data_IF_264787801610
#
_entry.id   IF_264787801610
#
_cell.length_a   1.000
_cell.length_b   1.000
_cell.length_c   1.000
_cell.angle_alpha   90.00
_cell.angle_beta   90.00
_cell.angle_gamma   90.00
#
_symmetry.space_group_name_H-M   'P 1'
#
loop_
_entity.id
_entity.type
_entity.pdbx_description
1 polymer ?
2 non-polymer ?
3 non-polymer ?
4 water ?
#
# COMPACT_ATOMS: atom_id res chain seq x y z
N UNK A 1 34.75 -26.37 13.76
CA UNK A 1 34.17 -25.55 12.65
C UNK A 1 32.64 -25.53 12.71
N UNK A 2 32.08 -24.40 13.11
CA UNK A 2 30.63 -24.25 13.21
C UNK A 2 30.05 -23.78 11.88
N UNK A 3 28.76 -23.99 11.69
CA UNK A 3 28.11 -23.55 10.46
C UNK A 3 28.16 -22.03 10.48
N UNK A 4 28.27 -21.43 9.29
CA UNK A 4 28.33 -19.98 9.16
C UNK A 4 27.23 -19.54 8.20
N UNK A 5 26.18 -18.92 8.74
CA UNK A 5 25.07 -18.47 7.92
C UNK A 5 25.25 -17.00 7.54
N UNK A 6 25.40 -16.75 6.24
CA UNK A 6 25.61 -15.40 5.73
C UNK A 6 24.31 -14.69 5.36
N UNK A 7 23.94 -13.72 6.19
CA UNK A 7 22.73 -12.93 6.00
C UNK A 7 23.08 -11.55 5.46
N UNK A 8 22.26 -11.07 4.52
CA UNK A 8 22.46 -9.75 3.92
C UNK A 8 21.26 -8.87 4.19
N UNK A 9 21.51 -7.64 4.63
CA UNK A 9 20.43 -6.69 4.90
C UNK A 9 20.22 -5.84 3.66
N UNK A 10 18.99 -5.81 3.15
CA UNK A 10 18.68 -5.01 1.97
C UNK A 10 17.44 -4.17 2.23
N UNK A 11 17.37 -3.01 1.57
CA UNK A 11 16.23 -2.12 1.76
C UNK A 11 16.60 -0.67 1.55
N UNK A 12 15.59 0.17 1.29
CA UNK A 12 15.79 1.59 1.05
C UNK A 12 16.46 2.28 2.25
N UNK A 13 17.01 3.47 2.00
CA UNK A 13 17.66 4.19 3.07
C UNK A 13 16.70 4.54 4.19
N UNK A 14 17.17 4.41 5.41
CA UNK A 14 16.37 4.75 6.57
C UNK A 14 15.32 3.77 7.07
N UNK A 15 15.20 2.61 6.44
CA UNK A 15 14.20 1.64 6.89
C UNK A 15 14.56 0.97 8.21
N UNK A 16 15.84 1.00 8.58
CA UNK A 16 16.26 0.40 9.83
C UNK A 16 17.16 -0.82 9.71
N UNK A 17 17.86 -0.97 8.60
CA UNK A 17 18.75 -2.10 8.40
C UNK A 17 19.81 -2.15 9.50
N UNK A 18 20.44 -1.01 9.76
CA UNK A 18 21.48 -0.93 10.78
C UNK A 18 20.91 -1.13 12.19
N UNK A 19 19.78 -0.48 12.47
CA UNK A 19 19.18 -0.59 13.78
C UNK A 19 18.84 -2.05 14.09
N UNK A 20 18.28 -2.76 13.11
CA UNK A 20 17.95 -4.17 13.31
C UNK A 20 19.21 -4.98 13.60
N UNK A 21 20.25 -4.71 12.83
CA UNK A 21 21.51 -5.42 13.01
C UNK A 21 22.11 -5.18 14.39
N UNK A 22 22.11 -3.93 14.83
CA UNK A 22 22.69 -3.60 16.14
C UNK A 22 21.84 -4.11 17.31
N UNK A 23 20.52 -4.12 17.14
CA UNK A 23 19.66 -4.63 18.19
C UNK A 23 19.90 -6.13 18.33
N UNK A 24 20.00 -6.83 17.20
CA UNK A 24 20.24 -8.27 17.24
C UNK A 24 21.62 -8.57 17.81
N UNK A 25 22.62 -7.83 17.36
CA UNK A 25 23.99 -8.05 17.81
C UNK A 25 24.30 -7.69 19.25
N UNK A 26 23.89 -6.49 19.67
CA UNK A 26 24.23 -6.01 21.00
C UNK A 26 23.08 -5.63 21.93
N UNK A 27 21.86 -5.82 21.48
CA UNK A 27 20.68 -5.46 22.28
C UNK A 27 20.75 -3.99 22.65
N UNK A 28 21.10 -3.17 21.66
CA UNK A 28 21.20 -1.74 21.86
C UNK A 28 20.43 -1.00 20.77
N UNK A 29 19.71 0.04 21.17
CA UNK A 29 18.96 0.85 20.23
C UNK A 29 19.11 2.31 20.66
N UNK A 30 19.67 3.12 19.78
CA UNK A 30 19.86 4.54 20.05
C UNK A 30 19.25 5.30 18.88
N UNK A 31 18.08 5.88 19.10
CA UNK A 31 17.40 6.63 18.06
C UNK A 31 18.27 7.73 17.47
N UNK A 32 18.21 7.87 16.15
CA UNK A 32 18.98 8.87 15.41
C UNK A 32 20.45 8.52 15.27
N UNK A 33 20.81 7.29 15.64
CA UNK A 33 22.20 6.84 15.52
C UNK A 33 22.47 6.32 14.11
N UNK A 34 23.42 6.95 13.43
CA UNK A 34 23.77 6.56 12.07
C UNK A 34 25.18 5.96 12.02
N UNK A 35 25.27 4.62 12.10
CA UNK A 35 26.56 3.92 12.06
C UNK A 35 27.22 3.96 10.68
N UNK A 37 30.90 1.19 10.36
CA UNK A 37 31.35 -0.16 10.01
C UNK A 37 30.60 -0.68 8.79
N UNK A 40 30.58 -6.20 8.27
CA UNK A 40 30.24 -7.60 8.50
C UNK A 40 30.27 -7.92 10.00
N UNK A 41 29.10 -8.16 10.60
CA UNK A 41 29.02 -8.48 12.02
C UNK A 41 28.84 -9.98 12.21
N UNK A 42 29.58 -10.54 13.16
CA UNK A 42 29.45 -11.95 13.44
C UNK A 42 29.04 -12.20 14.89
N UNK A 43 28.35 -13.30 15.12
CA UNK A 43 27.90 -13.62 16.46
C UNK A 43 27.60 -15.10 16.53
N UNK A 44 27.96 -15.73 17.65
CA UNK A 44 27.70 -17.14 17.83
C UNK A 44 26.37 -17.22 18.55
N UNK A 45 25.46 -18.02 18.01
CA UNK A 45 24.14 -18.19 18.61
C UNK A 45 23.73 -19.66 18.54
N UNK A 46 22.74 -20.04 19.33
CA UNK A 46 22.27 -21.41 19.34
C UNK A 46 20.96 -21.51 18.57
N UNK A 47 21.01 -22.14 17.41
CA UNK A 47 19.83 -22.31 16.56
C UNK A 47 19.22 -23.69 16.75
N UNK A 48 18.07 -23.74 17.41
CA UNK A 48 17.39 -25.01 17.67
C UNK A 48 18.32 -26.05 18.28
N UNK A 49 19.09 -25.64 19.28
CA UNK A 49 20.00 -26.56 19.94
C UNK A 49 21.37 -26.73 19.32
N UNK A 50 21.61 -26.08 18.19
CA UNK A 50 22.91 -26.18 17.52
C UNK A 50 23.63 -24.85 17.53
N UNK A 51 24.84 -24.82 18.06
CA UNK A 51 25.61 -23.57 18.07
C UNK A 51 26.08 -23.33 16.65
N UNK A 52 25.79 -22.14 16.14
CA UNK A 52 26.19 -21.77 14.79
C UNK A 52 26.72 -20.34 14.83
N UNK A 53 27.21 -19.88 13.70
CA UNK A 53 27.71 -18.52 13.60
C UNK A 53 26.91 -17.80 12.53
N UNK A 54 26.44 -16.60 12.85
CA UNK A 54 25.70 -15.83 11.87
C UNK A 54 26.60 -14.67 11.47
N UNK A 55 26.58 -14.35 10.18
CA UNK A 55 27.36 -13.24 9.67
C UNK A 55 26.35 -12.32 9.01
N UNK A 56 26.30 -11.07 9.46
CA UNK A 56 25.36 -10.10 8.91
C UNK A 56 26.06 -8.97 8.19
N UNK A 57 25.74 -8.80 6.91
CA UNK A 57 26.32 -7.73 6.12
C UNK A 57 25.29 -6.60 6.10
N UNK A 58 25.63 -5.50 6.78
CA UNK A 58 24.75 -4.35 6.86
C UNK A 58 25.21 -3.27 5.88
N UNK A 59 24.68 -3.32 4.66
CA UNK A 59 25.06 -2.36 3.63
C UNK A 59 24.18 -1.13 3.59
N UNK A 60 24.64 -0.11 2.89
CA UNK A 60 23.90 1.14 2.77
C UNK A 60 22.74 0.98 1.79
N UNK A 61 21.63 1.63 2.07
CA UNK A 61 20.47 1.53 1.21
C UNK A 61 20.76 2.04 -0.20
N UNK A 73 27.10 -9.26 -1.81
CA UNK A 73 25.70 -9.40 -2.18
C UNK A 73 25.51 -10.69 -2.97
N UNK A 74 26.63 -11.26 -3.42
CA UNK A 74 26.61 -12.51 -4.18
C UNK A 74 26.93 -13.65 -3.23
N UNK A 75 27.83 -13.37 -2.29
CA UNK A 75 28.25 -14.36 -1.30
C UNK A 75 27.16 -14.60 -0.26
N UNK A 76 26.17 -13.71 -0.22
CA UNK A 76 25.08 -13.84 0.73
C UNK A 76 24.27 -15.10 0.51
N UNK A 77 23.85 -15.74 1.59
CA UNK A 77 23.07 -16.97 1.51
C UNK A 77 21.59 -16.72 1.81
N UNK A 78 21.31 -15.68 2.58
CA UNK A 78 19.94 -15.34 2.92
C UNK A 78 19.78 -13.85 2.95
N UNK A 79 18.58 -13.36 2.66
CA UNK A 79 18.33 -11.93 2.65
C UNK A 79 17.14 -11.45 3.45
N UNK A 80 17.34 -10.39 4.22
CA UNK A 80 16.26 -9.79 4.99
C UNK A 80 15.91 -8.54 4.19
N UNK A 81 14.78 -8.58 3.51
CA UNK A 81 14.30 -7.46 2.68
C UNK A 81 13.45 -6.56 3.56
N UNK A 82 14.06 -5.48 4.03
CA UNK A 82 13.40 -4.56 4.95
C UNK A 82 12.82 -3.29 4.33
N UNK A 83 11.65 -2.90 4.83
CA UNK A 83 11.02 -1.65 4.42
C UNK A 83 10.43 -1.10 5.71
N UNK A 84 10.08 0.18 5.73
CA UNK A 84 9.49 0.78 6.92
C UNK A 84 7.99 0.85 6.72
N UNK A 85 7.22 0.39 7.72
CA UNK A 85 5.78 0.43 7.59
C UNK A 85 5.27 1.86 7.51
N UNK A 86 6.13 2.82 7.85
CA UNK A 86 5.74 4.23 7.81
C UNK A 86 6.05 4.92 6.49
N UNK A 87 6.59 4.17 5.53
CA UNK A 87 6.95 4.74 4.24
C UNK A 87 6.60 3.79 3.10
N UNK A 88 5.46 4.02 2.45
CA UNK A 88 5.06 3.14 1.36
C UNK A 88 6.06 3.17 0.21
N UNK A 89 6.86 4.22 0.14
CA UNK A 89 7.87 4.34 -0.90
C UNK A 89 8.90 3.23 -0.72
N UNK A 90 9.28 2.97 0.54
CA UNK A 90 10.27 1.94 0.81
C UNK A 90 9.69 0.55 0.55
N UNK A 91 8.38 0.42 0.67
CA UNK A 91 7.70 -0.85 0.43
C UNK A 91 7.68 -1.12 -1.07
N UNK A 92 7.30 -0.10 -1.84
CA UNK A 92 7.26 -0.23 -3.29
C UNK A 92 8.63 -0.64 -3.82
N UNK A 93 9.68 -0.07 -3.22
CA UNK A 93 11.05 -0.34 -3.63
C UNK A 93 11.53 -1.78 -3.44
N UNK A 94 10.84 -2.53 -2.58
CA UNK A 94 11.24 -3.91 -2.34
C UNK A 94 11.12 -4.80 -3.57
N UNK A 95 10.28 -4.40 -4.52
CA UNK A 95 10.10 -5.19 -5.74
C UNK A 95 11.38 -5.22 -6.55
N UNK A 96 12.04 -4.07 -6.67
CA UNK A 96 13.29 -3.99 -7.42
C UNK A 96 14.38 -4.80 -6.72
N UNK A 97 14.47 -4.63 -5.41
CA UNK A 97 15.47 -5.34 -4.62
C UNK A 97 15.27 -6.84 -4.79
N UNK A 98 14.01 -7.27 -4.70
CA UNK A 98 13.64 -8.67 -4.87
C UNK A 98 14.15 -9.19 -6.21
N UNK A 99 13.82 -8.45 -7.26
CA UNK A 99 14.22 -8.80 -8.62
C UNK A 99 15.74 -8.84 -8.78
N UNK A 100 16.42 -7.86 -8.22
CA UNK A 100 17.87 -7.79 -8.30
C UNK A 100 18.56 -8.96 -7.61
N UNK A 101 18.06 -9.34 -6.44
CA UNK A 101 18.64 -10.44 -5.69
C UNK A 101 18.55 -11.75 -6.47
N UNK A 102 17.36 -12.06 -6.99
CA UNK A 102 17.15 -13.28 -7.75
C UNK A 102 18.07 -13.36 -8.97
N UNK A 103 18.24 -12.25 -9.67
CA UNK A 103 19.10 -12.24 -10.85
C UNK A 103 20.55 -12.48 -10.47
N UNK A 104 21.10 -11.60 -9.64
CA UNK A 104 22.48 -11.71 -9.19
C UNK A 104 22.77 -13.07 -8.56
N UNK A 105 21.84 -13.57 -7.76
CA UNK A 105 22.02 -14.85 -7.09
C UNK A 105 21.66 -16.00 -8.03
N UNK A 106 21.02 -15.66 -9.15
CA UNK A 106 20.62 -16.65 -10.15
C UNK A 106 19.64 -17.68 -9.61
N UNK A 107 19.43 -17.68 -8.30
CA UNK A 107 18.52 -18.61 -7.67
C UNK A 107 17.15 -17.98 -7.44
N UNK A 108 16.10 -18.72 -7.73
CA UNK A 108 14.73 -18.23 -7.57
C UNK A 108 14.14 -18.56 -6.21
N UNK A 109 14.73 -19.55 -5.53
CA UNK A 109 14.23 -19.96 -4.22
C UNK A 109 15.23 -19.61 -3.11
N UNK A 110 15.85 -18.45 -3.23
CA UNK A 110 16.82 -17.97 -2.25
C UNK A 110 16.18 -17.63 -0.92
N UNK A 111 16.80 -18.01 0.20
CA UNK A 111 16.24 -17.70 1.53
C UNK A 111 15.95 -16.21 1.54
N UNK A 112 14.68 -15.87 1.71
CA UNK A 112 14.24 -14.48 1.67
C UNK A 112 13.13 -14.24 2.68
N UNK A 113 13.15 -13.08 3.34
CA UNK A 113 12.13 -12.75 4.30
C UNK A 113 11.77 -11.28 4.14
N UNK A 114 10.48 -10.99 4.04
CA UNK A 114 10.01 -9.61 3.90
C UNK A 114 9.78 -9.08 5.31
N UNK A 115 10.50 -8.01 5.65
CA UNK A 115 10.42 -7.43 6.98
C UNK A 115 9.87 -6.00 7.00
N UNK A 116 8.78 -5.81 7.74
CA UNK A 116 8.19 -4.48 7.87
C UNK A 116 8.67 -3.95 9.21
N UNK A 117 9.67 -3.09 9.17
CA UNK A 117 10.24 -2.53 10.40
C UNK A 117 9.55 -1.26 10.88
N UNK A 118 9.88 -0.87 12.11
CA UNK A 118 9.33 0.32 12.78
C UNK A 118 7.87 0.12 13.17
N UNK A 119 7.53 -1.09 13.62
CA UNK A 119 6.16 -1.40 14.01
C UNK A 119 5.69 -0.58 15.22
N UNK A 120 6.62 0.02 15.95
CA UNK A 120 6.24 0.82 17.11
C UNK A 120 5.67 2.17 16.69
N UNK A 121 5.84 2.51 15.41
CA UNK A 121 5.33 3.77 14.87
C UNK A 121 4.02 3.52 14.13
N UNK A 122 3.16 2.72 14.74
CA UNK A 122 1.87 2.36 14.17
C UNK A 122 1.02 3.55 13.69
N UNK A 123 0.98 4.61 14.49
CA UNK A 123 0.19 5.79 14.13
C UNK A 123 0.66 6.51 12.86
N UNK A 124 1.81 6.10 12.33
CA UNK A 124 2.35 6.72 11.12
C UNK A 124 2.40 5.71 9.97
N UNK A 125 1.80 4.55 10.18
CA UNK A 125 1.79 3.48 9.18
C UNK A 125 1.22 3.92 7.83
N UNK A 126 1.90 3.52 6.75
CA UNK A 126 1.45 3.83 5.39
C UNK A 126 1.23 2.54 4.62
N UNK A 127 1.66 1.42 5.20
CA UNK A 127 1.51 0.12 4.57
C UNK A 127 0.78 -0.83 5.51
N UNK A 128 -0.42 -1.23 5.15
CA UNK A 128 -1.22 -2.11 5.98
C UNK A 128 -0.63 -3.53 6.01
N UNK A 129 -0.95 -4.27 7.05
CA UNK A 129 -0.47 -5.63 7.18
C UNK A 129 -0.93 -6.47 5.99
N UNK A 130 -2.19 -6.33 5.60
CA UNK A 130 -2.71 -7.09 4.47
C UNK A 130 -1.97 -6.82 3.17
N UNK A 131 -1.60 -5.57 2.93
CA UNK A 131 -0.88 -5.24 1.70
C UNK A 131 0.48 -5.94 1.68
N UNK A 132 1.22 -5.84 2.79
CA UNK A 132 2.53 -6.47 2.86
C UNK A 132 2.41 -7.99 2.75
N UNK A 133 1.43 -8.55 3.44
CA UNK A 133 1.20 -9.99 3.41
C UNK A 133 0.88 -10.48 2.00
N UNK A 134 0.06 -9.71 1.28
CA UNK A 134 -0.29 -10.07 -0.09
C UNK A 134 0.97 -10.25 -0.92
N UNK A 135 1.89 -9.30 -0.81
CA UNK A 135 3.14 -9.36 -1.56
C UNK A 135 3.99 -10.55 -1.14
N UNK A 136 4.04 -10.80 0.17
CA UNK A 136 4.81 -11.92 0.70
C UNK A 136 4.27 -13.23 0.16
N UNK A 137 2.94 -13.36 0.12
CA UNK A 137 2.34 -14.58 -0.39
C UNK A 137 2.65 -14.72 -1.88
N UNK A 138 2.64 -13.59 -2.58
CA UNK A 138 2.92 -13.56 -4.02
C UNK A 138 4.33 -14.09 -4.29
N UNK A 139 5.25 -13.78 -3.38
CA UNK A 139 6.64 -14.20 -3.53
C UNK A 139 6.91 -15.54 -2.83
N UNK A 140 5.91 -16.08 -2.16
CA UNK A 140 6.05 -17.35 -1.45
C UNK A 140 7.06 -17.26 -0.32
N UNK A 141 7.02 -16.15 0.42
CA UNK A 141 7.90 -15.94 1.56
C UNK A 141 7.06 -15.46 2.73
N UNK A 142 7.65 -15.40 3.92
CA UNK A 142 6.92 -14.95 5.09
C UNK A 142 7.11 -13.45 5.33
N UNK A 143 6.14 -12.86 6.00
CA UNK A 143 6.18 -11.44 6.34
C UNK A 143 6.18 -11.30 7.84
N UNK A 144 7.14 -10.54 8.37
CA UNK A 144 7.23 -10.32 9.80
C UNK A 144 7.42 -8.83 10.06
N UNK A 145 6.70 -8.29 11.04
CA UNK A 145 6.83 -6.88 11.38
C UNK A 145 7.74 -6.80 12.59
N UNK A 146 8.69 -5.88 12.53
CA UNK A 146 9.67 -5.73 13.59
C UNK A 146 9.80 -4.30 14.09
N UNK A 147 10.48 -4.17 15.23
CA UNK A 147 10.80 -2.87 15.81
C UNK A 147 12.14 -2.99 16.50
N UNK A 148 13.14 -2.31 15.97
CA UNK A 148 14.46 -2.33 16.59
C UNK A 148 14.36 -1.65 17.96
N UNK A 149 13.42 -0.73 18.09
CA UNK A 149 13.23 -0.01 19.35
C UNK A 149 12.63 -0.85 20.47
N UNK A 150 11.52 -1.52 20.20
CA UNK A 150 10.87 -2.34 21.22
C UNK A 150 11.39 -3.77 21.26
N UNK A 151 12.24 -4.12 20.29
CA UNK A 151 12.82 -5.46 20.16
C UNK A 151 11.87 -6.45 19.51
N UNK A 152 10.62 -6.05 19.36
CA UNK A 152 9.59 -6.91 18.77
C UNK A 152 10.01 -7.65 17.50
N UNK A 153 10.02 -8.98 17.58
CA UNK A 153 10.36 -9.88 16.48
C UNK A 153 11.74 -9.73 15.82
N UNK A 154 12.64 -9.00 16.44
CA UNK A 154 13.96 -8.85 15.84
C UNK A 154 14.74 -10.16 15.82
N UNK A 155 14.81 -10.85 16.97
CA UNK A 155 15.51 -12.14 16.99
C UNK A 155 14.80 -13.09 16.04
N UNK A 156 13.47 -13.02 16.00
CA UNK A 156 12.70 -13.91 15.13
C UNK A 156 13.08 -13.85 13.66
N UNK A 157 13.21 -12.66 13.09
CA UNK A 157 13.56 -12.58 11.67
C UNK A 157 14.94 -13.14 11.35
N UNK A 158 15.92 -12.92 12.23
CA UNK A 158 17.26 -13.45 11.99
C UNK A 158 17.30 -14.96 12.14
N UNK A 159 16.65 -15.48 13.17
CA UNK A 159 16.63 -16.93 13.38
C UNK A 159 15.81 -17.62 12.29
N UNK A 160 14.66 -17.05 11.96
CA UNK A 160 13.82 -17.64 10.92
C UNK A 160 14.57 -17.68 9.59
N UNK A 161 15.34 -16.64 9.29
CA UNK A 161 16.09 -16.62 8.05
C UNK A 161 17.18 -17.69 8.06
N UNK A 162 17.82 -17.87 9.21
CA UNK A 162 18.86 -18.88 9.31
C UNK A 162 18.25 -20.27 9.10
N UNK A 163 17.03 -20.46 9.57
CA UNK A 163 16.37 -21.76 9.39
C UNK A 163 16.13 -21.99 7.92
N UNK A 164 15.82 -20.91 7.20
CA UNK A 164 15.58 -20.99 5.75
C UNK A 164 16.88 -21.42 5.07
N UNK A 165 17.98 -20.78 5.47
CA UNK A 165 19.29 -21.08 4.91
C UNK A 165 19.70 -22.51 5.23
N UNK A 166 19.45 -22.92 6.47
CA UNK A 166 19.79 -24.26 6.94
C UNK A 166 19.15 -25.33 6.07
N UNK A 167 17.91 -25.10 5.63
CA UNK A 167 17.19 -26.05 4.80
C UNK A 167 17.31 -25.71 3.32
N UNK A 168 18.53 -25.40 2.89
CA UNK A 168 18.80 -25.05 1.49
C UNK A 168 18.04 -23.80 1.07
N UNK B 1 -20.94 6.53 19.71
CA UNK B 1 -20.60 5.84 18.43
C UNK B 1 -20.26 6.85 17.34
N UNK B 2 -19.02 6.80 16.84
CA UNK B 2 -18.59 7.72 15.80
C UNK B 2 -19.34 7.50 14.50
N UNK B 3 -19.53 8.56 13.74
CA UNK B 3 -20.21 8.47 12.47
C UNK B 3 -19.29 7.69 11.53
N UNK B 4 -19.89 6.81 10.73
CA UNK B 4 -19.13 6.00 9.78
C UNK B 4 -19.61 6.31 8.38
N UNK B 5 -18.70 6.75 7.53
CA UNK B 5 -19.03 7.06 6.15
C UNK B 5 -18.43 6.00 5.23
N UNK B 6 -19.30 5.23 4.57
CA UNK B 6 -18.86 4.18 3.67
C UNK B 6 -18.78 4.64 2.23
N UNK B 7 -17.54 4.79 1.77
CA UNK B 7 -17.27 5.26 0.43
C UNK B 7 -16.78 4.12 -0.46
N UNK B 8 -17.24 4.10 -1.70
CA UNK B 8 -16.81 3.08 -2.65
C UNK B 8 -16.24 3.74 -3.90
N UNK B 9 -15.03 3.33 -4.27
CA UNK B 9 -14.36 3.84 -5.46
C UNK B 9 -14.74 2.91 -6.61
N UNK B 10 -15.23 3.48 -7.71
CA UNK B 10 -15.57 2.67 -8.88
C UNK B 10 -14.99 3.34 -10.12
N UNK B 11 -14.79 2.57 -11.18
CA UNK B 11 -14.23 3.11 -12.40
C UNK B 11 -13.45 2.02 -13.13
N UNK B 12 -13.24 2.22 -14.43
CA UNK B 12 -12.52 1.22 -15.21
C UNK B 12 -11.05 1.13 -14.81
N UNK B 13 -10.37 0.10 -15.31
CA UNK B 13 -8.99 -0.10 -14.96
C UNK B 13 -7.99 1.00 -15.28
N UNK B 14 -7.10 1.24 -14.32
CA UNK B 14 -6.04 2.21 -14.50
C UNK B 14 -6.35 3.69 -14.43
N UNK B 15 -7.57 4.05 -14.02
CA UNK B 15 -7.94 5.46 -13.96
C UNK B 15 -7.37 6.20 -12.77
N UNK B 16 -6.95 5.45 -11.75
CA UNK B 16 -6.38 6.06 -10.56
C UNK B 16 -7.16 5.90 -9.26
N UNK B 17 -8.07 4.92 -9.21
CA UNK B 17 -8.84 4.71 -7.99
C UNK B 17 -7.92 4.48 -6.80
N UNK B 18 -6.93 3.61 -6.96
CA UNK B 18 -6.01 3.31 -5.87
C UNK B 18 -5.11 4.49 -5.53
N UNK B 19 -4.56 5.15 -6.54
CA UNK B 19 -3.69 6.28 -6.29
C UNK B 19 -4.41 7.37 -5.50
N UNK B 20 -5.67 7.63 -5.85
CA UNK B 20 -6.45 8.63 -5.15
C UNK B 20 -6.64 8.21 -3.69
N UNK B 21 -6.97 6.94 -3.49
CA UNK B 21 -7.17 6.40 -2.15
C UNK B 21 -5.91 6.52 -1.31
N UNK B 22 -4.77 6.14 -1.86
CA UNK B 22 -3.51 6.19 -1.13
C UNK B 22 -3.08 7.62 -0.82
N UNK B 23 -3.36 8.54 -1.74
CA UNK B 23 -3.02 9.94 -1.54
C UNK B 23 -3.85 10.46 -0.38
N UNK B 24 -5.15 10.14 -0.37
CA UNK B 24 -6.01 10.60 0.70
C UNK B 24 -5.63 9.96 2.04
N UNK B 25 -5.40 8.66 2.02
CA UNK B 25 -5.04 7.92 3.23
C UNK B 25 -3.67 8.22 3.82
N UNK B 26 -2.66 8.24 2.97
CA UNK B 26 -1.29 8.40 3.44
C UNK B 26 -0.50 9.61 2.95
N UNK B 27 -1.11 10.46 2.14
CA UNK B 27 -0.42 11.64 1.63
C UNK B 27 0.84 11.27 0.86
N UNK B 28 0.77 10.21 0.07
CA UNK B 28 1.91 9.76 -0.72
C UNK B 28 1.44 9.31 -2.10
N UNK B 29 2.35 9.39 -3.07
CA UNK B 29 2.10 8.93 -4.43
C UNK B 29 3.40 8.34 -4.95
N UNK B 30 3.33 7.09 -5.39
CA UNK B 30 4.49 6.42 -5.94
C UNK B 30 4.14 5.99 -7.36
N UNK B 31 4.79 6.61 -8.34
CA UNK B 31 4.50 6.28 -9.72
C UNK B 31 4.76 4.79 -10.00
N UNK B 32 3.88 4.21 -10.83
CA UNK B 32 3.97 2.81 -11.20
C UNK B 32 3.57 1.85 -10.08
N UNK B 33 3.32 2.39 -8.89
CA UNK B 33 2.92 1.54 -7.77
C UNK B 33 1.42 1.27 -7.84
N UNK B 34 1.04 0.00 -7.68
CA UNK B 34 -0.36 -0.39 -7.71
C UNK B 34 -0.61 -1.35 -6.54
N UNK B 35 -1.39 -0.91 -5.55
CA UNK B 35 -1.71 -1.72 -4.37
C UNK B 35 -2.62 -2.90 -4.69
N UNK B 36 -2.46 -3.98 -3.93
CA UNK B 36 -3.27 -5.18 -4.12
C UNK B 36 -4.35 -5.31 -3.07
N UNK B 37 -4.26 -4.51 -2.01
CA UNK B 37 -5.25 -4.54 -0.92
C UNK B 37 -6.66 -4.47 -1.49
N UNK B 38 -7.45 -5.51 -1.22
CA UNK B 38 -8.82 -5.60 -1.72
C UNK B 38 -9.93 -5.30 -0.72
N UNK B 39 -9.60 -5.20 0.56
CA UNK B 39 -10.65 -4.85 1.50
C UNK B 39 -10.51 -3.37 1.85
N UNK B 40 -11.53 -2.82 2.48
CA UNK B 40 -11.55 -1.39 2.77
C UNK B 40 -10.46 -0.78 3.62
N UNK B 41 -10.20 0.49 3.35
CA UNK B 41 -9.24 1.28 4.11
C UNK B 41 -10.06 1.96 5.19
N UNK B 42 -9.60 1.88 6.43
CA UNK B 42 -10.31 2.49 7.54
C UNK B 42 -9.45 3.59 8.16
N UNK B 43 -10.07 4.74 8.42
CA UNK B 43 -9.35 5.86 9.01
C UNK B 43 -10.27 6.84 9.72
N UNK B 44 -9.80 7.40 10.82
CA UNK B 44 -10.56 8.39 11.56
C UNK B 44 -10.07 9.73 11.04
N UNK B 45 -11.00 10.56 10.57
CA UNK B 45 -10.63 11.86 10.04
C UNK B 45 -11.51 12.94 10.67
N UNK B 46 -11.14 14.19 10.47
CA UNK B 46 -11.91 15.29 11.03
C UNK B 46 -12.72 15.97 9.93
N UNK B 47 -14.04 15.95 10.09
CA UNK B 47 -14.94 16.57 9.11
C UNK B 47 -15.66 17.74 9.76
N UNK B 48 -15.29 18.95 9.36
CA UNK B 48 -15.89 20.17 9.89
C UNK B 48 -15.91 20.17 11.42
N UNK B 49 -14.75 19.91 12.02
CA UNK B 49 -14.66 19.91 13.48
C UNK B 49 -15.06 18.62 14.17
N UNK B 50 -15.80 17.75 13.49
CA UNK B 50 -16.24 16.50 14.08
C UNK B 50 -15.40 15.31 13.64
N UNK B 51 -14.97 14.49 14.60
CA UNK B 51 -14.19 13.30 14.29
C UNK B 51 -15.15 12.25 13.75
N UNK B 52 -14.84 11.74 12.56
CA UNK B 52 -15.68 10.72 11.95
C UNK B 52 -14.79 9.61 11.42
N UNK B 53 -15.41 8.47 11.11
CA UNK B 53 -14.66 7.36 10.58
C UNK B 53 -15.03 7.18 9.12
N UNK B 54 -14.04 7.02 8.26
CA UNK B 54 -14.30 6.80 6.86
C UNK B 54 -13.86 5.38 6.51
N UNK B 55 -14.58 4.77 5.59
CA UNK B 55 -14.29 3.42 5.15
C UNK B 55 -14.26 3.53 3.64
N UNK B 56 -13.12 3.24 3.03
CA UNK B 56 -13.00 3.34 1.58
C UNK B 56 -12.75 1.99 0.93
N UNK B 57 -13.69 1.54 0.11
CA UNK B 57 -13.52 0.29 -0.60
C UNK B 57 -12.94 0.66 -1.96
N UNK B 58 -11.67 0.37 -2.15
CA UNK B 58 -10.95 0.67 -3.39
C UNK B 58 -11.11 -0.51 -4.35
N UNK B 59 -12.23 -0.57 -5.06
CA UNK B 59 -12.43 -1.69 -5.97
C UNK B 59 -11.57 -1.52 -7.20
N UNK B 60 -11.32 -2.63 -7.89
CA UNK B 60 -10.53 -2.62 -9.11
C UNK B 60 -11.47 -2.60 -10.31
N UNK B 61 -10.98 -2.12 -11.44
CA UNK B 61 -11.78 -2.11 -12.64
C UNK B 61 -12.14 -3.54 -12.97
N UNK B 62 -13.39 -3.75 -13.36
CA UNK B 62 -13.91 -5.08 -13.68
C UNK B 62 -13.82 -5.42 -15.15
N UNK B 63 -13.52 -6.69 -15.44
CA UNK B 63 -13.48 -7.14 -16.83
C UNK B 63 -14.96 -7.31 -17.20
N UNK B 64 -15.24 -7.39 -18.50
CA UNK B 64 -16.62 -7.50 -18.95
C UNK B 64 -17.40 -8.70 -18.41
N UNK B 65 -16.70 -9.80 -18.13
CA UNK B 65 -17.37 -10.99 -17.62
C UNK B 65 -17.66 -10.96 -16.12
N UNK B 66 -17.23 -9.88 -15.44
CA UNK B 66 -17.43 -9.78 -14.00
C UNK B 66 -18.04 -8.45 -13.59
N UNK B 67 -18.38 -8.34 -12.30
CA UNK B 67 -18.97 -7.11 -11.77
C UNK B 67 -18.90 -7.08 -10.26
N UNK B 68 -18.97 -5.87 -9.70
CA UNK B 68 -18.98 -5.72 -8.26
C UNK B 68 -20.30 -6.32 -7.78
N UNK B 69 -20.25 -7.06 -6.68
CA UNK B 69 -21.45 -7.70 -6.14
C UNK B 69 -22.47 -6.66 -5.68
N UNK B 70 -23.74 -6.90 -5.98
CA UNK B 70 -24.79 -5.97 -5.59
C UNK B 70 -24.79 -5.69 -4.09
N UNK B 71 -24.52 -6.71 -3.28
CA UNK B 71 -24.49 -6.53 -1.83
C UNK B 71 -23.49 -5.46 -1.42
N UNK B 72 -22.36 -5.38 -2.11
CA UNK B 72 -21.37 -4.38 -1.78
C UNK B 72 -21.81 -2.97 -2.17
N UNK B 73 -22.53 -2.84 -3.28
CA UNK B 73 -23.02 -1.53 -3.66
C UNK B 73 -24.11 -1.09 -2.68
N UNK B 74 -24.89 -2.07 -2.20
CA UNK B 74 -25.97 -1.79 -1.26
C UNK B 74 -25.41 -1.20 0.04
N UNK B 75 -24.32 -1.77 0.53
CA UNK B 75 -23.71 -1.29 1.78
C UNK B 75 -23.00 0.04 1.61
N UNK B 76 -22.60 0.36 0.38
CA UNK B 76 -21.93 1.63 0.13
C UNK B 76 -22.87 2.80 0.31
N UNK B 77 -22.40 3.87 0.93
CA UNK B 77 -23.23 5.05 1.16
C UNK B 77 -22.96 6.19 0.17
N UNK B 78 -21.74 6.24 -0.35
CA UNK B 78 -21.39 7.28 -1.30
C UNK B 78 -20.41 6.71 -2.30
N UNK B 79 -20.40 7.25 -3.52
CA UNK B 79 -19.54 6.74 -4.57
C UNK B 79 -18.69 7.78 -5.28
N UNK B 80 -17.43 7.44 -5.53
CA UNK B 80 -16.56 8.31 -6.32
C UNK B 80 -16.44 7.52 -7.62
N UNK B 81 -17.10 8.03 -8.66
CA UNK B 81 -17.11 7.38 -9.97
C UNK B 81 -15.98 8.03 -10.77
N UNK B 82 -14.86 7.31 -10.84
CA UNK B 82 -13.65 7.82 -11.47
C UNK B 82 -13.35 7.37 -12.90
N UNK B 83 -12.86 8.30 -13.71
CA UNK B 83 -12.42 7.98 -15.05
C UNK B 83 -11.15 8.80 -15.22
N UNK B 84 -10.39 8.52 -16.28
CA UNK B 84 -9.18 9.29 -16.54
C UNK B 84 -9.46 10.25 -17.66
N UNK B 85 -9.09 11.52 -17.52
CA UNK B 85 -9.34 12.47 -18.58
C UNK B 85 -8.54 12.13 -19.82
N UNK B 86 -7.59 11.21 -19.70
CA UNK B 86 -6.75 10.82 -20.83
C UNK B 86 -7.26 9.60 -21.60
N UNK B 87 -8.34 8.99 -21.11
CA UNK B 87 -8.87 7.81 -21.78
C UNK B 87 -10.39 7.85 -21.96
N UNK B 88 -10.82 8.15 -23.18
CA UNK B 88 -12.24 8.23 -23.47
C UNK B 88 -12.99 6.95 -23.09
N UNK B 89 -12.35 5.79 -23.24
CA UNK B 89 -13.01 4.54 -22.90
C UNK B 89 -13.40 4.48 -21.43
N UNK B 90 -12.58 5.07 -20.57
CA UNK B 90 -12.89 5.06 -19.14
C UNK B 90 -14.08 5.97 -18.86
N UNK B 91 -14.24 7.03 -19.64
CA UNK B 91 -15.38 7.94 -19.47
C UNK B 91 -16.65 7.21 -19.91
N UNK B 92 -16.55 6.52 -21.03
CA UNK B 92 -17.69 5.77 -21.56
C UNK B 92 -18.15 4.72 -20.54
N UNK B 93 -17.20 4.18 -19.79
CA UNK B 93 -17.51 3.15 -18.80
C UNK B 93 -18.30 3.65 -17.59
N UNK B 94 -18.26 4.96 -17.32
CA UNK B 94 -18.96 5.49 -16.16
C UNK B 94 -20.48 5.30 -16.19
N UNK B 95 -21.07 5.32 -17.38
CA UNK B 95 -22.52 5.17 -17.50
C UNK B 95 -23.01 3.85 -16.89
N UNK B 96 -22.29 2.76 -17.15
CA UNK B 96 -22.69 1.46 -16.61
C UNK B 96 -22.58 1.41 -15.08
N UNK B 97 -21.55 2.05 -14.53
CA UNK B 97 -21.41 2.07 -13.08
C UNK B 97 -22.59 2.81 -12.47
N UNK B 98 -22.94 3.95 -13.06
CA UNK B 98 -24.07 4.74 -12.57
C UNK B 98 -25.34 3.88 -12.62
N UNK B 99 -25.53 3.18 -13.74
CA UNK B 99 -26.73 2.35 -13.89
C UNK B 99 -26.82 1.24 -12.86
N UNK B 100 -25.71 0.56 -12.57
CA UNK B 100 -25.73 -0.51 -11.58
C UNK B 100 -25.99 0.04 -10.19
N UNK B 101 -25.33 1.16 -9.88
CA UNK B 101 -25.52 1.78 -8.57
C UNK B 101 -26.99 2.15 -8.36
N UNK B 102 -27.60 2.78 -9.36
CA UNK B 102 -29.00 3.19 -9.25
C UNK B 102 -29.95 2.01 -9.16
N UNK B 103 -29.62 0.93 -9.87
CA UNK B 103 -30.48 -0.25 -9.86
C UNK B 103 -30.47 -0.91 -8.49
N UNK B 104 -29.33 -0.87 -7.81
CA UNK B 104 -29.20 -1.47 -6.49
C UNK B 104 -29.68 -0.56 -5.37
N UNK B 105 -29.37 0.74 -5.47
CA UNK B 105 -29.74 1.71 -4.44
C UNK B 105 -31.13 2.32 -4.63
N UNK B 106 -31.64 2.30 -5.87
CA UNK B 106 -32.95 2.86 -6.17
C UNK B 106 -33.08 4.27 -5.60
N UNK B 107 -32.07 5.09 -5.82
CA UNK B 107 -32.04 6.46 -5.33
C UNK B 107 -31.20 7.35 -6.25
N UNK B 108 -31.88 8.23 -6.99
CA UNK B 108 -31.21 9.15 -7.91
C UNK B 108 -30.39 10.19 -7.17
N UNK B 109 -30.60 10.28 -5.86
CA UNK B 109 -29.90 11.26 -5.05
C UNK B 109 -28.79 10.66 -4.18
N UNK B 110 -28.38 9.44 -4.50
CA UNK B 110 -27.32 8.80 -3.73
C UNK B 110 -26.06 9.66 -3.80
N UNK B 111 -25.34 9.82 -2.67
CA UNK B 111 -24.11 10.62 -2.66
C UNK B 111 -23.20 10.09 -3.77
N UNK B 112 -22.81 10.96 -4.69
CA UNK B 112 -22.06 10.52 -5.86
C UNK B 112 -21.33 11.69 -6.50
N UNK B 113 -20.07 11.47 -6.87
CA UNK B 113 -19.29 12.50 -7.55
C UNK B 113 -18.69 11.88 -8.80
N UNK B 114 -18.72 12.60 -9.93
CA UNK B 114 -18.09 12.13 -11.14
C UNK B 114 -16.70 12.74 -11.03
N UNK B 115 -15.68 11.90 -11.04
CA UNK B 115 -14.30 12.36 -10.88
C UNK B 115 -13.43 12.11 -12.11
N UNK B 116 -12.88 13.18 -12.67
CA UNK B 116 -12.00 13.07 -13.83
C UNK B 116 -10.58 13.19 -13.32
N UNK B 117 -9.90 12.05 -13.21
CA UNK B 117 -8.54 12.00 -12.68
C UNK B 117 -7.44 12.15 -13.72
N UNK B 118 -6.22 12.38 -13.24
CA UNK B 118 -5.02 12.57 -14.05
C UNK B 118 -5.04 13.94 -14.73
N UNK B 119 -5.52 14.95 -13.99
CA UNK B 119 -5.61 16.31 -14.52
C UNK B 119 -4.22 16.88 -14.82
N UNK B 120 -3.19 16.26 -14.28
CA UNK B 120 -1.82 16.71 -14.51
C UNK B 120 -1.34 16.36 -15.92
N UNK B 121 -2.15 15.56 -16.63
CA UNK B 121 -1.80 15.16 -18.00
C UNK B 121 -2.69 15.85 -19.02
N UNK B 122 -2.80 17.17 -18.93
CA UNK B 122 -3.64 17.92 -19.85
C UNK B 122 -3.27 17.69 -21.32
N UNK B 123 -1.98 17.56 -21.59
CA UNK B 123 -1.51 17.35 -22.96
C UNK B 123 -2.01 16.05 -23.59
N UNK B 124 -2.53 15.16 -22.75
CA UNK B 124 -3.04 13.87 -23.25
C UNK B 124 -4.54 13.72 -23.04
N UNK B 125 -5.21 14.83 -22.76
CA UNK B 125 -6.65 14.82 -22.52
C UNK B 125 -7.43 14.29 -23.73
N UNK B 126 -8.36 13.37 -23.45
CA UNK B 126 -9.22 12.78 -24.49
C UNK B 126 -10.68 13.12 -24.20
N UNK B 127 -10.97 13.49 -22.96
CA UNK B 127 -12.32 13.83 -22.56
C UNK B 127 -12.36 15.31 -22.20
N UNK B 128 -13.24 16.06 -22.87
CA UNK B 128 -13.33 17.48 -22.62
C UNK B 128 -14.04 17.78 -21.30
N UNK B 129 -13.68 18.92 -20.70
CA UNK B 129 -14.32 19.33 -19.46
C UNK B 129 -15.80 19.51 -19.73
N UNK B 130 -16.09 20.10 -20.89
CA UNK B 130 -17.46 20.38 -21.29
C UNK B 130 -18.34 19.13 -21.31
N UNK B 131 -17.87 18.05 -21.93
CA UNK B 131 -18.69 16.85 -21.99
C UNK B 131 -18.81 16.15 -20.65
N UNK B 132 -17.79 16.24 -19.80
CA UNK B 132 -17.86 15.61 -18.50
C UNK B 132 -18.85 16.41 -17.64
N UNK B 133 -18.78 17.73 -17.74
CA UNK B 133 -19.69 18.58 -16.98
C UNK B 133 -21.12 18.34 -17.42
N UNK B 134 -21.31 18.19 -18.74
CA UNK B 134 -22.65 17.95 -19.26
C UNK B 134 -23.22 16.67 -18.69
N UNK B 135 -22.39 15.63 -18.60
CA UNK B 135 -22.84 14.36 -18.06
C UNK B 135 -23.19 14.50 -16.59
N UNK B 136 -22.34 15.18 -15.84
CA UNK B 136 -22.59 15.37 -14.41
C UNK B 136 -23.92 16.11 -14.23
N UNK B 137 -24.17 17.11 -15.07
CA UNK B 137 -25.41 17.87 -14.98
C UNK B 137 -26.62 17.00 -15.24
N UNK B 138 -26.50 16.10 -16.22
CA UNK B 138 -27.59 15.20 -16.56
C UNK B 138 -27.90 14.30 -15.36
N UNK B 139 -26.86 13.89 -14.66
CA UNK B 139 -27.00 13.02 -13.50
C UNK B 139 -27.28 13.80 -12.23
N UNK B 140 -27.23 15.13 -12.33
CA UNK B 140 -27.46 15.99 -11.19
C UNK B 140 -26.42 15.75 -10.08
N UNK B 141 -25.17 15.58 -10.50
CA UNK B 141 -24.08 15.37 -9.56
C UNK B 141 -22.98 16.37 -9.92
N UNK B 142 -22.01 16.53 -9.03
CA UNK B 142 -20.91 17.44 -9.32
C UNK B 142 -19.76 16.72 -10.00
N UNK B 143 -19.04 17.48 -10.84
CA UNK B 143 -17.87 16.98 -11.56
C UNK B 143 -16.64 17.65 -10.97
N UNK B 144 -15.65 16.86 -10.61
CA UNK B 144 -14.41 17.39 -10.05
C UNK B 144 -13.23 16.72 -10.73
N UNK B 145 -12.25 17.51 -11.15
CA UNK B 145 -11.06 16.95 -11.79
C UNK B 145 -9.98 16.87 -10.73
N UNK B 146 -9.30 15.71 -10.70
CA UNK B 146 -8.28 15.48 -9.69
C UNK B 146 -6.98 14.97 -10.28
N UNK B 147 -5.96 14.93 -9.42
CA UNK B 147 -4.67 14.35 -9.80
C UNK B 147 -4.09 13.71 -8.55
N UNK B 148 -4.01 12.38 -8.56
CA UNK B 148 -3.43 11.68 -7.42
C UNK B 148 -1.94 12.01 -7.35
N UNK B 149 -1.34 12.28 -8.50
CA UNK B 149 0.08 12.58 -8.56
C UNK B 149 0.45 13.92 -7.93
N UNK B 150 -0.27 14.97 -8.30
CA UNK B 150 0.01 16.31 -7.77
C UNK B 150 -0.82 16.67 -6.54
N UNK B 151 -1.80 15.82 -6.21
CA UNK B 151 -2.71 16.01 -5.08
C UNK B 151 -3.88 16.94 -5.37
N UNK B 152 -3.98 17.41 -6.61
CA UNK B 152 -5.06 18.31 -7.01
C UNK B 152 -6.46 17.76 -6.67
N UNK B 153 -7.19 18.51 -5.85
CA UNK B 153 -8.55 18.18 -5.43
C UNK B 153 -8.77 16.80 -4.79
N UNK B 154 -7.72 16.19 -4.28
CA UNK B 154 -7.89 14.87 -3.66
C UNK B 154 -8.71 14.95 -2.37
N UNK B 155 -8.32 15.84 -1.45
CA UNK B 155 -9.09 15.95 -0.22
C UNK B 155 -10.49 16.42 -0.55
N UNK B 156 -10.60 17.33 -1.52
CA UNK B 156 -11.92 17.84 -1.91
C UNK B 156 -12.92 16.75 -2.28
N UNK B 157 -12.55 15.83 -3.14
CA UNK B 157 -13.53 14.82 -3.52
C UNK B 157 -13.97 13.93 -2.37
N UNK B 158 -13.04 13.56 -1.49
CA UNK B 158 -13.40 12.70 -0.36
C UNK B 158 -14.24 13.45 0.68
N UNK B 159 -13.83 14.67 1.02
CA UNK B 159 -14.59 15.44 2.00
C UNK B 159 -15.93 15.89 1.44
N UNK B 160 -15.97 16.26 0.16
CA UNK B 160 -17.24 16.66 -0.44
C UNK B 160 -18.21 15.49 -0.42
N UNK B 161 -17.70 14.28 -0.71
CA UNK B 161 -18.57 13.13 -0.70
C UNK B 161 -19.08 12.84 0.71
N UNK B 162 -18.20 12.96 1.70
CA UNK B 162 -18.62 12.72 3.08
C UNK B 162 -19.70 13.71 3.49
N UNK B 163 -19.60 14.95 3.03
CA UNK B 163 -20.62 15.93 3.40
C UNK B 163 -21.96 15.55 2.79
N UNK B 164 -21.93 14.94 1.60
CA UNK B 164 -23.16 14.52 0.95
C UNK B 164 -23.75 13.35 1.73
N UNK B 165 -22.89 12.45 2.17
CA UNK B 165 -23.33 11.30 2.95
C UNK B 165 -23.93 11.77 4.28
N UNK B 166 -23.28 12.74 4.90
CA UNK B 166 -23.75 13.29 6.17
C UNK B 166 -25.15 13.88 6.06
N UNK B 167 -25.43 14.54 4.94
CA UNK B 167 -26.73 15.15 4.72
C UNK B 167 -27.74 14.11 4.22
N UNK B 168 -27.33 12.85 4.26
CA UNK B 168 -28.17 11.74 3.81
C UNK B 168 -28.31 11.73 2.29
X LIG C 1 22.49 1.69 7.76
X LIG D 1 1.97 -3.77 16.08
X LIG E 1 20.93 3.49 5.59
X LIG E 1 21.18 4.83 5.06
X LIG E 1 22.17 2.83 5.94
X LIG E 1 20.46 2.63 4.39
X LIG E 1 19.77 3.50 6.72
X LIG E 1 19.26 2.17 7.55
X LIG E 1 18.32 1.33 6.81
X LIG E 1 20.33 1.41 8.19
X LIG E 1 18.44 2.81 8.77
X LIG E 1 18.92 3.11 10.31
X LIG E 1 19.08 1.81 11.02
X LIG E 1 20.03 4.08 10.33
X LIG E 1 17.58 3.75 10.87
X LIG E 1 17.13 5.06 10.37
X LIG E 1 16.45 5.85 11.49
X LIG E 1 15.28 5.13 11.91
X LIG E 1 17.32 6.01 12.77
X LIG E 1 17.15 7.32 13.38
X LIG E 1 16.84 4.87 13.65
X LIG E 1 16.96 5.11 15.04
X LIG E 1 15.35 4.80 13.29
X LIG E 1 14.79 3.45 13.47
X LIG E 1 15.25 2.24 12.95
X LIG E 1 14.53 1.21 13.26
X LIG E 1 13.50 1.76 14.06
X LIG E 1 12.36 1.14 14.72
X LIG E 1 12.04 -0.04 14.74
X LIG E 1 11.57 2.07 15.41
X LIG E 1 11.80 3.44 15.48
X LIG E 1 10.94 4.19 16.20
X LIG E 1 12.86 4.02 14.88
X LIG E 1 13.66 3.14 14.18
X LIG F 1 -6.54 -0.12 -8.03
X LIG G 1 -6.53 -3.62 -13.16
X LIG H 1 -7.18 -0.91 -11.04
X LIG H 1 -6.66 -2.03 -11.86
X LIG H 1 -7.28 -1.28 -9.66
X LIG H 1 -8.65 -0.72 -11.44
X LIG H 1 -6.37 0.46 -11.36
X LIG H 1 -6.64 1.88 -10.59
X LIG H 1 -7.80 2.64 -11.08
X LIG H 1 -6.59 1.78 -9.14
X LIG H 1 -5.34 2.73 -10.99
X LIG H 1 -3.97 2.97 -10.15
X LIG H 1 -4.25 3.88 -9.00
X LIG H 1 -3.28 1.69 -9.92
X LIG H 1 -3.19 3.85 -11.22
X LIG H 1 -2.77 3.25 -12.49
X LIG H 1 -1.51 3.97 -13.02
X LIG H 1 -1.85 5.36 -13.24
X LIG H 1 -0.34 3.99 -12.01
X LIG H 1 0.95 3.89 -12.68
X LIG H 1 -0.53 5.31 -11.30
X LIG H 1 0.66 5.89 -10.76
X LIG H 1 -1.01 6.20 -12.44
X LIG H 1 -1.82 7.32 -11.94
X LIG H 1 -2.90 7.30 -11.05
X LIG H 1 -3.41 8.46 -10.80
X LIG H 1 -2.65 9.34 -11.58
X LIG H 1 -2.72 10.78 -11.75
X LIG H 1 -3.50 11.57 -11.22
X LIG H 1 -1.75 11.27 -12.63
X LIG H 1 -0.80 10.51 -13.30
X LIG H 1 0.06 11.15 -14.12
X LIG H 1 -0.72 9.15 -13.15
X LIG H 1 -1.67 8.64 -12.29
#
# INVERSE_FOLDING_TARGET
SLALHKVIMVGSGGVGKSALTLQFMYDEFVEDYEPTKADSYRKKVVLDGEEVQIDILDTAGQEDYAAIRDNYFRSGEGFLCVFSITEMESFAATADFREQILRVKEDENVPFLLVGNKSDLEDKRQVSVEEAKNRADQWNVNYVETSAKTRANVDKVFFDLMREIRAR
SLALHKVIMVGSGGVGKSALTLQFMYDEFVEDYEPTKADSYRKKVVLDGEEVQIDILDTAGQEDYAAIRDNYFRSGEGFLCVFSITEMESFAATADFREQILRVKEDENVPFLLVGNKSDLEDKRQVSVEEAKNRADQWNVNYVETSAKTRANVDKVFFDLMREIRAR
MG MG
MG MG
GNP PG O1G O2G O3G N3B PB O1B O2B O3A PA O1A O2A O5' C5' C4' O4' C3' O3' C2' O2' C1' N9 C8 N7 C5 C6 O6 N1 C2 N2 N3 C4
MG MG
MG MG
GNP PG O1G O2G O3G N3B PB O1B O2B O3A PA O1A O2A O5' C5' C4' O4' C3' O3' C2' O2' C1' N9 C8 N7 C5 C6 O6 N1 C2 N2 N3 C4
#
